data_IF_316651500660
#
_entry.id   IF_316651500660
#
_cell.length_a   1.000
_cell.length_b   1.000
_cell.length_c   1.000
_cell.angle_alpha   90.00
_cell.angle_beta   90.00
_cell.angle_gamma   90.00
#
_symmetry.space_group_name_H-M   'P 1'
#
loop_
_entity.id
_entity.type
_entity.pdbx_description
1 polymer ?
#
# COMPACT_ATOMS: atom_id res chain seq x y z
N UNK A 1 -48.24 23.28 -29.00
CA UNK A 1 -48.54 22.25 -28.01
C UNK A 1 -46.98 20.85 -27.32
N UNK A 2 -46.63 20.71 -28.52
CA UNK A 2 -45.64 19.63 -28.18
C UNK A 2 -44.19 20.16 -27.84
N UNK A 3 -43.90 21.24 -28.77
CA UNK A 3 -42.60 21.56 -28.60
C UNK A 3 -42.43 22.05 -26.87
N UNK A 4 -43.26 22.63 -26.12
CA UNK A 4 -43.67 23.36 -24.91
C UNK A 4 -43.84 22.11 -23.82
N UNK A 5 -43.67 20.98 -24.18
CA UNK A 5 -44.24 19.78 -23.45
C UNK A 5 -42.78 19.29 -23.19
N UNK A 6 -41.56 19.14 -24.54
CA UNK A 6 -40.70 18.45 -24.88
C UNK A 6 -39.69 19.44 -23.63
N UNK A 7 -39.48 20.75 -23.51
CA UNK A 7 -38.73 22.10 -22.97
C UNK A 7 -39.19 21.81 -21.70
N UNK A 8 -40.20 21.39 -21.34
CA UNK A 8 -41.13 21.65 -19.60
C UNK A 8 -40.14 20.29 -19.38
N UNK A 9 -40.56 18.73 -20.07
CA UNK A 9 -39.95 17.49 -19.52
C UNK A 9 -38.45 17.97 -19.72
N UNK A 10 -37.32 18.31 -20.20
CA UNK A 10 -35.91 18.75 -19.93
C UNK A 10 -35.71 19.57 -19.19
N UNK A 11 -36.63 20.58 -18.77
CA UNK A 11 -36.34 21.17 -17.80
C UNK A 11 -36.43 20.23 -16.44
N UNK A 12 -37.45 19.39 -16.39
CA UNK A 12 -37.82 18.89 -15.01
C UNK A 12 -36.89 17.60 -15.02
N UNK A 13 -36.25 17.35 -16.08
CA UNK A 13 -34.59 16.17 -15.79
C UNK A 13 -33.59 17.21 -15.50
N UNK A 14 -33.81 18.28 -16.19
CA UNK A 14 -32.20 19.06 -15.58
C UNK A 14 -32.13 19.44 -13.99
N UNK A 15 -33.37 20.24 -13.56
CA UNK A 15 -33.79 20.32 -12.22
C UNK A 15 -33.57 19.77 -11.07
N UNK A 16 -34.08 17.71 -11.46
CA UNK A 16 -33.70 16.66 -11.12
C UNK A 16 -32.54 16.14 -10.82
N UNK A 17 -31.51 16.33 -11.97
CA UNK A 17 -30.39 15.63 -11.79
C UNK A 17 -29.71 17.40 -10.89
N UNK A 18 -29.89 18.64 -11.33
CA UNK A 18 -29.16 18.78 -9.88
C UNK A 18 -29.38 18.85 -8.46
N UNK A 19 -30.52 18.74 -8.11
CA UNK A 19 -30.81 18.80 -6.71
C UNK A 19 -30.83 17.51 -6.42
N UNK A 20 -30.19 16.44 -6.92
CA UNK A 20 -29.45 14.61 -6.69
C UNK A 20 -27.78 15.12 -6.05
N UNK A 21 -27.58 15.89 -4.82
CA UNK A 21 -26.08 15.56 -4.34
C UNK A 21 -25.10 14.07 -4.39
N UNK A 22 -25.92 13.20 -4.01
CA UNK A 22 -25.28 11.76 -4.20
C UNK A 22 -25.40 10.99 -5.30
N UNK A 23 -24.76 11.74 -6.72
CA UNK A 23 -25.01 10.55 -7.62
C UNK A 23 -23.81 9.31 -7.76
N UNK A 24 -25.12 7.79 -7.61
CA UNK A 24 -24.57 6.96 -7.46
C UNK A 24 -24.65 6.46 -9.19
N UNK A 25 -23.24 6.03 -9.49
CA UNK A 25 -23.48 6.88 -11.23
C UNK A 25 -24.16 5.07 -11.91
N UNK A 26 -24.05 4.00 -10.70
CA UNK A 26 -25.05 2.50 -10.87
C UNK A 26 -26.30 3.08 -11.21
N UNK A 27 -27.15 3.87 -9.95
CA UNK A 27 -28.26 4.35 -10.21
C UNK A 27 -28.51 4.63 -11.75
N UNK A 28 -27.54 6.28 -12.05
CA UNK A 28 -28.27 6.34 -13.39
C UNK A 28 -28.12 6.06 -14.56
N UNK A 29 -27.17 4.84 -14.37
CA UNK A 29 -26.94 4.05 -15.60
C UNK A 29 -27.77 3.21 -15.87
N UNK A 30 -28.47 2.27 -14.45
CA UNK A 30 -29.43 1.47 -14.65
C UNK A 30 -31.31 2.22 -15.32
N UNK A 31 -31.05 3.34 -15.02
CA UNK A 31 -32.24 4.25 -15.35
C UNK A 31 -32.18 4.39 -16.71
N UNK A 32 -31.49 4.78 -17.00
CA UNK A 32 -30.85 5.11 -18.74
C UNK A 32 -31.22 4.11 -19.71
N UNK A 33 -30.47 2.71 -19.02
CA UNK A 33 -30.66 1.33 -19.82
C UNK A 33 -32.10 0.88 -19.80
N UNK A 34 -32.24 1.03 -19.08
CA UNK A 34 -34.12 0.69 -18.58
C UNK A 34 -34.89 1.75 -19.04
N UNK A 35 -34.84 2.62 -19.50
CA UNK A 35 -35.52 3.39 -20.70
C UNK A 35 -35.25 3.23 -21.97
N UNK A 36 -33.50 2.87 -22.32
CA UNK A 36 -33.61 2.61 -24.07
C UNK A 36 -34.17 0.98 -24.34
N UNK A 37 -34.23 -0.11 -22.89
CA UNK A 37 -35.09 -1.00 -23.14
C UNK A 37 -36.41 -1.14 -22.92
N UNK A 38 -37.35 -0.25 -22.46
CA UNK A 38 -38.12 -0.26 -22.37
C UNK A 38 -38.77 0.40 -23.50
N UNK A 39 -38.70 1.41 -24.03
CA UNK A 39 -38.91 1.93 -25.20
C UNK A 39 -38.48 1.17 -26.50
N UNK A 40 -37.50 0.18 -26.52
CA UNK A 40 -37.46 -0.64 -27.96
C UNK A 40 -38.28 -1.96 -27.44
N UNK A 41 -38.51 -2.49 -26.27
CA UNK A 41 -39.54 -3.51 -25.76
C UNK A 41 -40.87 -3.10 -26.39
N UNK A 42 -41.04 -2.12 -25.49
CA UNK A 42 -42.08 -1.57 -25.50
C UNK A 42 -42.88 -0.97 -26.85
N UNK A 43 -41.97 -0.38 -28.19
CA UNK A 43 -42.12 -0.09 -29.91
C UNK A 43 -42.30 -1.76 -30.42
N UNK A 44 -42.07 -2.42 -30.10
CA UNK A 44 -41.48 -3.93 -30.82
C UNK A 44 -43.13 -4.35 -30.49
N UNK A 45 -43.24 -4.65 -28.80
CA UNK A 45 -44.58 -5.58 -28.67
C UNK A 45 -45.64 -4.38 -28.81
N UNK A 46 -45.39 -3.25 -29.42
CA UNK A 46 -46.76 -2.65 -29.82
C UNK A 46 -47.04 -2.75 -31.39
N UNK A 47 -45.96 -2.76 -31.77
CA UNK A 47 -45.91 -3.54 -33.40
C UNK A 47 -46.42 -4.96 -33.30
N UNK A 48 -46.26 -5.49 -32.45
CA UNK A 48 -46.96 -7.22 -32.52
C UNK A 48 -47.94 -6.76 -32.16
N UNK A 49 -48.84 -6.27 -31.65
CA UNK A 49 -50.12 -6.12 -31.54
C UNK A 49 -50.93 -5.54 -32.29
N UNK A 50 -50.44 -4.30 -33.63
CA UNK A 50 -51.06 -3.90 -34.51
C UNK A 50 -51.85 -4.54 -35.00
N UNK A 51 -51.53 -6.12 -35.37
CA UNK A 51 -52.46 -6.61 -36.62
C UNK A 51 -54.05 -7.32 -35.90
N UNK A 52 -53.54 -7.08 -34.65
CA UNK A 52 -54.99 -8.10 -34.06
C UNK A 52 -55.83 -6.79 -33.64
N UNK A 53 -55.71 -5.98 -33.27
CA UNK A 53 -56.46 -4.33 -32.56
C UNK A 53 -56.44 -3.55 -33.58
N UNK A 54 -56.18 -4.03 -35.25
CA UNK A 54 -55.97 -2.72 -36.28
C UNK A 54 -57.44 -2.75 -36.94
N UNK A 55 -58.86 -3.13 -36.32
CA UNK A 55 -59.98 -3.22 -36.98
C UNK A 55 -60.83 -1.41 -36.73
N UNK A 56 -61.98 -1.38 -38.04
CA UNK A 56 -62.00 0.17 -38.49
C UNK A 56 -62.70 0.67 -36.85
N UNK A 57 -63.09 -0.43 -35.85
CA UNK A 57 -64.15 0.30 -34.87
C UNK A 57 -63.02 0.82 -33.96
N UNK A 58 -61.45 0.15 -33.65
CA UNK A 58 -60.47 0.25 -32.51
C UNK A 58 -59.37 1.37 -32.94
N UNK A 59 -59.74 1.42 -34.28
CA UNK A 59 -58.32 2.55 -34.83
C UNK A 59 -57.87 3.90 -33.95
N UNK A 60 -59.10 4.39 -33.39
CA UNK A 60 -58.90 5.54 -32.52
C UNK A 60 -58.40 5.08 -31.07
N UNK A 61 -58.29 4.08 -30.60
CA UNK A 61 -58.04 3.39 -29.19
C UNK A 61 -56.62 3.09 -29.51
N UNK A 62 -55.54 2.52 -30.85
CA UNK A 62 -54.54 2.57 -31.10
C UNK A 62 -53.35 3.51 -30.22
N UNK A 63 -53.70 4.34 -30.72
CA UNK A 63 -52.60 5.84 -30.40
C UNK A 63 -52.33 5.79 -28.74
N UNK A 64 -53.41 5.56 -28.27
CA UNK A 64 -53.59 5.80 -26.50
C UNK A 64 -52.51 4.48 -25.93
N UNK A 65 -53.60 3.06 -26.34
CA UNK A 65 -53.08 1.81 -26.13
C UNK A 65 -51.57 1.90 -26.40
N UNK A 66 -50.72 2.03 -27.43
CA UNK A 66 -49.60 2.08 -27.97
C UNK A 66 -48.22 2.75 -26.66
N UNK A 67 -49.00 4.21 -26.29
CA UNK A 67 -48.94 4.99 -25.41
C UNK A 67 -48.30 4.57 -23.80
N UNK A 68 -49.71 3.81 -23.43
CA UNK A 68 -49.42 3.20 -22.09
C UNK A 68 -48.79 1.80 -22.21
N UNK A 69 -48.29 0.53 -23.17
CA UNK A 69 -47.75 -0.25 -23.28
C UNK A 69 -46.46 0.32 -23.29
N UNK A 70 -45.89 1.09 -24.54
CA UNK A 70 -45.04 1.59 -24.01
C UNK A 70 -44.52 2.03 -22.51
N UNK A 71 -45.66 3.17 -21.78
CA UNK A 71 -44.80 3.56 -20.37
C UNK A 71 -44.93 1.93 -19.68
N UNK A 72 -45.59 1.36 -19.76
CA UNK A 72 -45.51 0.19 -18.58
C UNK A 72 -44.61 -1.11 -19.16
N UNK A 73 -43.55 -1.20 -20.38
CA UNK A 73 -42.54 -1.81 -20.53
C UNK A 73 -41.40 -1.34 -19.66
N UNK A 74 -41.24 0.64 -19.82
CA UNK A 74 -40.03 1.33 -19.65
C UNK A 74 -40.36 1.34 -17.73
N UNK A 75 -41.33 1.35 -17.26
CA UNK A 75 -41.84 1.13 -15.58
C UNK A 75 -40.80 -0.44 -15.67
N UNK A 76 -41.48 -1.50 -16.38
CA UNK A 76 -41.17 -2.80 -15.57
C UNK A 76 -39.57 -2.74 -16.01
N UNK A 77 -38.98 -2.46 -16.62
CA UNK A 77 -37.41 -2.40 -17.53
C UNK A 77 -36.48 -1.33 -16.27
N UNK A 78 -37.23 -0.10 -16.28
CA UNK A 78 -36.21 0.39 -14.81
C UNK A 78 -36.31 0.08 -13.74
N UNK A 79 -38.32 -0.58 -13.54
CA UNK A 79 -37.38 -1.17 -11.85
C UNK A 79 -37.19 -2.72 -11.65
N UNK A 80 -36.78 -3.68 -12.50
CA UNK A 80 -36.27 -4.88 -12.83
C UNK A 80 -34.93 -4.52 -13.01
N UNK A 81 -33.73 -3.10 -13.53
CA UNK A 81 -32.68 -2.96 -13.57
C UNK A 81 -32.18 -2.26 -11.95
N UNK A 82 -33.47 -1.76 -11.44
CA UNK A 82 -33.55 -0.29 -10.53
C UNK A 82 -33.20 -2.22 -9.01
N UNK A 83 -33.96 -3.17 -9.39
CA UNK A 83 -33.62 -4.17 -7.76
C UNK A 83 -32.49 -5.42 -8.31
N UNK A 84 -31.95 -5.18 -9.47
CA UNK A 84 -30.93 -6.02 -9.57
C UNK A 84 -29.66 -5.09 -9.70
N UNK A 85 -29.67 -3.95 -9.22
CA UNK A 85 -28.44 -3.34 -9.94
C UNK A 85 -27.15 -3.69 -8.65
N UNK A 86 -27.02 -3.83 -7.48
CA UNK A 86 -26.10 -4.71 -6.41
C UNK A 86 -26.15 -6.14 -7.28
N UNK A 87 -27.05 -6.61 -7.89
CA UNK A 87 -26.62 -8.36 -8.33
C UNK A 87 -25.37 -8.08 -9.96
N UNK A 88 -26.27 -7.16 -10.68
CA UNK A 88 -25.89 -6.89 -12.01
C UNK A 88 -24.54 -6.07 -12.04
N UNK A 89 -23.52 -6.09 -11.74
CA UNK A 89 -22.03 -5.81 -12.03
C UNK A 89 -22.25 -5.59 -13.86
N UNK A 90 -22.86 -4.79 -14.51
CA UNK A 90 -22.88 -4.36 -15.72
C UNK A 90 -21.22 -4.39 -16.22
N UNK A 91 -20.51 -5.03 -16.34
CA UNK A 91 -18.65 -5.16 -16.71
C UNK A 91 -19.19 -4.47 -18.36
N UNK A 92 -19.58 -3.32 -18.19
CA UNK A 92 -19.39 -2.28 -19.65
C UNK A 92 -17.56 -2.82 -20.29
N UNK A 93 -18.12 -3.96 -21.44
CA UNK A 93 -16.60 -4.33 -21.55
C UNK A 93 -15.52 -3.78 -22.28
N UNK A 94 -15.81 -2.42 -22.23
CA UNK A 94 -14.76 -1.07 -23.10
C UNK A 94 -14.31 -0.39 -21.71
N UNK A 95 -14.80 -0.39 -20.63
CA UNK A 95 -14.22 0.84 -19.52
C UNK A 95 -14.16 0.27 -18.26
N UNK A 96 -13.97 -0.84 -18.10
CA UNK A 96 -12.78 -1.06 -16.63
C UNK A 96 -12.20 0.14 -16.37
N UNK A 97 -12.39 1.50 -16.16
CA UNK A 97 -11.96 2.01 -15.59
C UNK A 97 -11.77 1.51 -14.29
N UNK A 98 -10.65 0.49 -14.62
CA UNK A 98 -10.01 -0.04 -13.38
C UNK A 98 -9.25 1.47 -12.89
N UNK A 99 -10.02 2.37 -11.65
CA UNK A 99 -8.90 3.09 -11.17
C UNK A 99 -8.06 2.34 -11.36
N UNK A 100 -6.57 2.26 -11.87
CA UNK A 100 -6.04 2.54 -12.22
C UNK A 100 -5.20 3.07 -10.75
N UNK A 101 -5.09 2.61 -9.90
CA UNK A 101 -4.44 3.53 -8.56
C UNK A 101 -3.04 3.70 -9.13
N UNK A 102 -2.88 5.31 -9.72
CA UNK A 102 -1.83 5.60 -9.81
C UNK A 102 -0.59 5.51 -8.39
N UNK A 103 -0.45 4.48 -8.64
CA UNK A 103 0.40 4.15 -7.31
C UNK A 103 0.35 2.59 -6.87
N UNK A 104 1.51 2.16 -6.97
CA UNK A 104 1.84 0.60 -6.49
C UNK A 104 0.77 0.21 -5.20
N UNK A 105 0.77 -1.23 -5.43
CA UNK A 105 0.01 -1.75 -4.00
C UNK A 105 -0.30 -1.51 -3.04
N UNK A 106 -1.30 -1.38 -2.35
CA UNK A 106 -1.58 -0.86 -1.25
C UNK A 106 -0.38 -1.59 -0.12
N UNK A 107 0.09 -0.62 1.13
CA UNK A 107 1.06 -1.22 2.23
C UNK A 107 0.13 -1.61 3.31
N UNK A 108 -0.27 -2.59 3.80
CA UNK A 108 -0.18 -2.60 5.15
C UNK A 108 0.67 -2.54 6.50
N UNK A 109 0.63 -1.84 7.16
CA UNK A 109 1.28 -2.19 8.24
C UNK A 109 1.61 -2.76 9.47
N UNK A 110 2.62 -3.40 10.20
CA UNK A 110 2.57 -4.56 11.06
C UNK A 110 3.20 -3.43 12.09
N UNK A 111 2.82 -4.18 13.48
CA UNK A 111 2.53 -3.36 14.90
C UNK A 111 4.20 -2.96 14.72
N UNK A 112 4.91 -4.42 14.77
CA UNK A 112 6.72 -4.45 14.60
C UNK A 112 6.89 -3.29 13.81
N UNK A 113 6.22 -3.08 12.66
CA UNK A 113 7.04 -1.66 11.69
C UNK A 113 7.11 -0.49 12.19
N UNK A 114 5.55 -0.22 12.54
CA UNK A 114 5.15 0.93 13.50
C UNK A 114 6.20 1.01 14.73
N UNK A 115 6.26 0.46 15.79
CA UNK A 115 7.23 0.50 16.54
C UNK A 115 8.59 0.67 16.31
N UNK A 116 9.39 0.00 15.33
CA UNK A 116 10.83 0.07 14.59
C UNK A 116 10.92 1.66 14.37
N UNK A 117 9.82 2.35 13.83
CA UNK A 117 9.95 3.64 12.74
C UNK A 117 10.69 4.04 11.89
N UNK A 118 11.51 3.31 11.11
CA UNK A 118 12.10 3.45 9.88
C UNK A 118 11.22 3.81 8.60
N UNK A 119 9.97 3.36 9.11
CA UNK A 119 9.31 3.28 7.88
C UNK A 119 8.79 4.78 7.71
N UNK A 120 8.88 5.59 8.68
CA UNK A 120 8.65 7.15 8.71
C UNK A 120 9.49 7.68 7.94
N UNK A 121 10.64 7.09 8.16
CA UNK A 121 12.17 7.67 7.57
C UNK A 121 11.97 7.36 6.11
N UNK A 122 11.59 6.10 5.88
CA UNK A 122 11.76 5.71 4.35
C UNK A 122 10.78 5.81 3.57
N UNK A 123 9.54 6.34 4.12
CA UNK A 123 8.48 7.30 3.82
C UNK A 123 8.82 8.78 3.30
N UNK A 124 9.54 9.38 4.29
CA UNK A 124 10.10 10.51 3.73
C UNK A 124 11.19 10.95 2.85
N UNK A 125 11.76 9.72 2.28
CA UNK A 125 12.72 9.48 0.85
C UNK A 125 12.02 9.70 -0.22
N UNK A 126 10.20 9.30 -0.25
CA UNK A 126 9.34 9.32 -1.12
C UNK A 126 9.51 7.82 -2.09
N UNK A 127 10.22 6.96 -1.66
CA UNK A 127 10.53 5.40 -2.29
C UNK A 127 9.35 5.21 -2.02
N UNK A 128 8.23 5.30 -1.10
CA UNK A 128 6.66 4.74 -1.55
C UNK A 128 6.09 5.58 -1.63
N UNK A 129 5.53 5.99 -2.54
CA UNK A 129 4.24 6.59 -3.47
C UNK A 129 2.64 5.68 -3.18
N UNK A 130 2.85 5.23 -2.36
CA UNK A 130 1.47 4.26 -2.25
C UNK A 130 0.94 4.12 -0.80
N UNK A 131 -0.16 4.26 -1.13
CA UNK A 131 -1.21 4.20 -0.18
C UNK A 131 -0.83 2.96 1.19
N UNK A 132 -0.60 3.58 2.48
CA UNK A 132 0.04 2.75 3.98
C UNK A 132 -1.66 2.99 4.20
N UNK A 133 -1.76 1.51 4.80
CA UNK A 133 -3.30 1.77 5.78
C UNK A 133 -2.48 1.06 6.97
N UNK A 134 -3.29 1.41 7.88
CA UNK A 134 -3.38 0.67 9.46
C UNK A 134 -4.34 0.11 9.62
N UNK A 135 -4.43 -1.16 10.07
CA UNK A 135 -5.82 -1.47 10.76
C UNK A 135 -6.23 -1.10 11.96
N UNK A 136 -7.24 -0.99 12.37
CA UNK A 136 -7.64 -0.80 13.50
C UNK A 136 -7.21 -1.77 14.64
N UNK A 137 -7.42 -3.25 14.32
CA UNK A 137 -6.61 -3.93 15.08
C UNK A 137 -5.22 -4.02 16.11
N UNK A 138 -4.19 -3.40 15.08
CA UNK A 138 -2.80 -2.94 14.68
C UNK A 138 -2.86 -2.01 15.47
N UNK A 139 -3.69 -0.82 15.40
CA UNK A 139 -4.19 0.32 16.61
C UNK A 139 -4.31 -0.19 17.94
N UNK A 140 -5.16 -1.17 18.03
CA UNK A 140 -5.24 -1.63 19.47
C UNK A 140 -4.13 -2.44 20.18
N UNK A 141 -3.87 -3.31 19.62
CA UNK A 141 -2.55 -3.90 19.86
C UNK A 141 -1.33 -3.09 20.38
N UNK A 142 -1.21 -1.59 19.35
CA UNK A 142 0.09 -0.65 19.53
C UNK A 142 -0.27 -0.08 20.65
N UNK A 143 -1.77 0.64 21.13
CA UNK A 143 -2.37 0.81 22.38
C UNK A 143 -2.49 -0.21 23.58
N UNK A 144 -2.86 -1.18 23.49
CA UNK A 144 -2.30 -2.55 24.67
C UNK A 144 -0.91 -2.58 24.59
N UNK A 145 0.28 -2.24 23.83
CA UNK A 145 1.71 -2.11 24.39
C UNK A 145 2.08 -1.14 24.42
N UNK A 146 1.13 0.18 24.34
CA UNK A 146 2.06 1.68 25.07
C UNK A 146 0.93 1.29 26.63
N UNK A 147 0.28 0.83 27.07
CA UNK A 147 -0.66 0.54 28.25
C UNK A 147 0.04 -0.64 28.97
N UNK A 148 1.22 -1.07 28.39
CA UNK A 148 2.04 -2.74 29.23
C UNK A 148 2.26 -1.92 30.82
N UNK A 149 1.80 -2.91 32.00
CA UNK A 149 3.16 -2.71 32.97
C UNK A 149 4.62 -2.73 32.89
N UNK A 150 4.79 -3.19 31.83
CA UNK A 150 6.59 -3.40 31.66
C UNK A 150 6.97 -2.12 30.86
N UNK A 151 8.06 -1.50 31.55
CA UNK A 151 8.77 -0.04 31.37
C UNK A 151 9.16 -0.21 29.95
N UNK A 152 9.69 -1.28 29.27
CA UNK A 152 10.08 -1.57 27.85
C UNK A 152 9.02 -1.40 26.96
N UNK A 153 8.41 -2.55 27.12
CA UNK A 153 6.94 -2.79 26.34
C UNK A 153 6.60 -1.23 25.96
N UNK A 154 6.11 -0.43 27.34
CA UNK A 154 5.19 0.66 27.24
C UNK A 154 6.15 1.86 26.26
N UNK A 155 7.30 2.13 26.81
CA UNK A 155 8.58 2.99 26.41
C UNK A 155 7.62 2.17 24.56
N UNK A 156 8.42 1.41 24.08
CA UNK A 156 7.98 0.87 22.80
C UNK A 156 6.58 0.82 21.83
N UNK A 157 5.43 0.82 22.68
CA UNK A 157 4.50 1.44 22.14
C UNK A 157 3.85 2.51 22.03
N UNK A 158 4.85 3.27 22.57
CA UNK A 158 4.54 5.05 23.09
C UNK A 158 5.11 5.56 21.68
N UNK A 159 6.44 4.78 21.94
CA UNK A 159 7.33 5.57 20.32
C UNK A 159 6.54 5.08 19.09
N UNK A 160 6.03 3.99 19.35
CA UNK A 160 5.09 3.56 17.95
C UNK A 160 4.00 4.85 17.20
N UNK A 161 3.05 4.98 18.53
CA UNK A 161 2.03 5.78 18.86
C UNK A 161 2.70 6.78 18.13
N UNK A 162 3.52 7.83 18.53
CA UNK A 162 4.45 8.83 18.35
C UNK A 162 4.91 8.80 16.64
N UNK A 163 5.27 7.94 16.19
CA UNK A 163 5.91 7.47 14.69
C UNK A 163 4.21 7.48 14.10
N UNK A 164 3.14 6.80 14.60
CA UNK A 164 1.95 7.02 13.92
C UNK A 164 1.48 8.73 13.41
N UNK A 165 1.88 9.17 14.34
CA UNK A 165 1.22 11.05 14.32
C UNK A 165 2.13 11.43 13.88
N UNK A 166 3.69 11.22 13.62
CA UNK A 166 4.47 12.09 12.66
C UNK A 166 4.09 11.50 11.62
N UNK A 167 3.61 10.27 10.79
CA UNK A 167 3.06 10.09 9.36
C UNK A 167 1.87 10.57 9.19
N UNK A 168 1.37 10.74 10.14
CA UNK A 168 -0.28 11.13 9.65
C UNK A 168 -0.33 12.61 9.76
N UNK A 169 0.34 13.39 10.40
CA UNK A 169 1.24 14.38 9.83
C UNK A 169 1.68 15.09 8.45
N UNK A 170 2.68 14.02 7.85
CA UNK A 170 3.25 14.31 6.99
C UNK A 170 2.22 14.30 5.65
N UNK A 171 1.98 15.82 5.10
CA UNK A 171 1.54 15.80 3.63
C UNK A 171 1.72 14.65 2.86
N UNK A 172 3.00 14.51 2.99
CA UNK A 172 3.56 13.30 1.46
C UNK A 172 2.88 11.87 1.65
N UNK A 173 2.88 11.55 3.22
CA UNK A 173 2.33 10.22 3.30
C UNK A 173 0.94 9.69 3.15
N UNK A 174 0.14 9.05 2.19
CA UNK A 174 -0.80 9.02 2.34
C UNK A 174 -1.37 7.87 2.96
N UNK A 175 -1.33 8.11 4.48
CA UNK A 175 -1.14 6.70 5.66
C UNK A 175 -3.14 7.09 5.72
N UNK A 176 -3.40 5.67 5.66
CA UNK A 176 -5.33 5.65 6.39
C UNK A 176 -5.23 4.62 7.14
N UNK A 177 -6.51 4.94 8.16
CA UNK A 177 -6.49 4.04 9.29
C UNK A 177 -7.95 3.34 8.47
N UNK A 178 -7.92 1.80 8.49
CA UNK A 178 -8.79 0.88 8.02
C UNK A 178 -9.61 0.43 8.82
N UNK A 179 -11.05 0.11 9.14
CA UNK A 179 -11.40 -0.36 10.60
C UNK A 179 -11.62 -1.92 9.90
N UNK A 180 -11.03 -2.69 8.78
CA UNK A 180 -10.72 -3.75 8.96
C UNK A 180 -12.12 -4.81 9.48
N UNK A 181 -13.49 -3.98 8.61
CA UNK A 181 -14.76 -4.80 8.17
C UNK A 181 -14.56 -5.99 6.97
N UNK A 182 -14.18 -6.89 7.44
CA UNK A 182 -14.46 -7.92 6.03
C UNK A 182 -14.58 -8.80 7.26
N UNK A 183 -15.58 -10.00 5.83
CA UNK A 183 -16.44 -10.79 6.96
C UNK A 183 -15.49 -11.95 7.20
N UNK A 184 -14.32 -12.00 6.85
CA UNK A 184 -13.29 -13.19 7.41
C UNK A 184 -12.85 -13.00 7.79
N UNK A 185 -12.66 -11.76 8.97
CA UNK A 185 -11.84 -11.33 9.90
C UNK A 185 -12.70 -11.63 11.29
N UNK A 186 -14.13 -12.12 11.36
CA UNK A 186 -14.96 -11.93 12.34
C UNK A 186 -14.52 -13.06 13.26
N UNK A 187 -13.84 -14.67 12.74
CA UNK A 187 -13.59 -15.71 13.19
C UNK A 187 -12.17 -15.60 13.87
N UNK A 188 -11.11 -14.66 13.36
CA UNK A 188 -10.00 -14.59 13.65
C UNK A 188 -9.68 -13.96 14.43
N UNK A 189 -8.62 -14.30 15.43
CA UNK A 189 -8.43 -13.30 16.73
C UNK A 189 -6.75 -13.03 16.37
N UNK A 190 -6.33 -13.58 16.04
CA UNK A 190 -4.70 -13.78 15.79
C UNK A 190 -4.33 -12.75 15.21
N UNK A 191 -3.30 -11.68 15.53
CA UNK A 191 -3.44 -10.12 14.90
C UNK A 191 -2.67 -10.45 13.62
N UNK A 192 -1.64 -11.46 13.14
CA UNK A 192 -0.38 -11.99 12.25
C UNK A 192 -1.74 -12.22 11.24
N UNK A 193 -2.91 -13.58 11.57
CA UNK A 193 -3.46 -13.58 10.48
C UNK A 193 -4.53 -12.65 9.86
N UNK A 194 -4.73 -12.10 11.09
CA UNK A 194 -5.93 -10.62 10.62
C UNK A 194 -5.05 -9.75 9.31
N UNK A 195 -4.00 -9.58 9.19
CA UNK A 195 -3.30 -9.04 8.96
C UNK A 195 -2.96 -9.63 7.25
N UNK A 196 -2.50 -10.91 7.15
CA UNK A 196 -2.33 -11.68 5.91
C UNK A 196 -3.83 -11.69 5.42
N UNK A 197 -5.01 -12.18 5.95
CA UNK A 197 -6.35 -12.02 5.04
C UNK A 197 -6.90 -10.73 4.69
N UNK A 198 -6.54 -9.99 5.24
CA UNK A 198 -7.17 -8.35 5.14
C UNK A 198 -5.96 -7.90 4.02
N UNK A 199 -4.99 -8.16 3.59
CA UNK A 199 -3.82 -7.86 3.16
C UNK A 199 -4.08 -8.32 1.31
N UNK A 200 -4.47 -9.87 1.57
CA UNK A 200 -4.87 -10.96 0.50
C UNK A 200 -6.40 -9.85 -0.06
N UNK A 201 -7.20 -9.86 0.95
CA UNK A 201 -8.48 -9.49 0.68
C UNK A 201 -8.42 -7.88 -0.53
N UNK A 202 -7.77 -6.83 -0.14
CA UNK A 202 -7.07 -5.67 -0.97
C UNK A 202 -6.74 -5.76 -1.48
N UNK A 203 -5.55 -6.79 -2.02
CA UNK A 203 -4.48 -6.91 -2.94
C UNK A 203 -3.70 -6.29 -2.62
N UNK A 204 -3.20 -6.03 -1.19
CA UNK A 204 -1.98 -5.00 -0.65
C UNK A 204 -1.07 -6.03 -0.47
N UNK A 205 0.25 -5.36 -0.29
CA UNK A 205 1.43 -6.16 0.77
C UNK A 205 1.20 -5.67 1.56
N UNK A 206 2.40 -6.51 2.91
CA UNK A 206 2.48 -6.62 4.12
C UNK A 206 3.88 -6.30 4.44
N UNK A 207 4.09 -4.68 5.12
CA UNK A 207 4.92 -4.30 5.86
C UNK A 207 5.42 -4.95 6.92
N UNK A 208 6.56 -5.93 7.36
CA UNK A 208 6.88 -6.31 8.99
C UNK A 208 8.04 -5.84 8.59
N UNK A 209 8.69 -6.64 10.06
CA UNK A 209 9.74 -6.79 10.79
C UNK A 209 9.98 -8.13 11.18
N UNK A 210 8.85 -8.94 11.57
CA UNK A 210 8.55 -10.17 11.51
C UNK A 210 9.23 -11.03 11.34
N UNK A 211 9.84 -11.95 11.19
CA UNK A 211 10.48 -13.30 9.82
C UNK A 211 9.26 -14.51 9.73
N UNK A 212 8.72 -14.50 11.10
CA UNK A 212 7.69 -15.28 11.03
C UNK A 212 6.01 -15.42 10.60
N UNK A 213 5.82 -13.78 10.54
CA UNK A 213 4.77 -13.26 9.49
C UNK A 213 5.06 -13.32 8.45
N UNK A 214 6.42 -13.20 8.22
CA UNK A 214 7.00 -12.76 6.68
C UNK A 214 6.64 -14.48 6.12
N UNK A 215 7.12 -15.41 6.47
CA UNK A 215 6.78 -16.51 5.98
C UNK A 215 5.34 -17.28 5.88
N UNK A 216 4.84 -17.03 7.01
CA UNK A 216 3.07 -17.12 6.77
C UNK A 216 2.63 -16.45 5.56
N UNK A 217 2.74 -14.71 5.39
CA UNK A 217 2.13 -14.39 4.41
C UNK A 217 2.68 -14.59 2.66
N UNK A 218 3.59 -15.14 2.98
CA UNK A 218 4.67 -15.88 1.79
C UNK A 218 3.77 -17.41 1.06
N UNK A 219 3.46 -17.76 2.11
CA UNK A 219 2.65 -19.08 2.05
C UNK A 219 1.04 -18.40 1.23
N UNK A 220 0.67 -18.08 1.86
CA UNK A 220 -0.65 -17.24 1.66
C UNK A 220 -0.62 -17.05 0.20
N UNK A 221 0.78 -16.28 0.15
CA UNK A 221 0.07 -15.80 -1.65
C UNK A 221 0.07 -14.08 -1.39
N UNK A 222 0.96 -13.71 -0.17
CA UNK A 222 0.45 -12.35 0.17
C UNK A 222 2.10 -11.63 0.13
N UNK A 223 2.34 -10.45 -1.02
CA UNK A 223 3.68 -10.43 -1.17
C UNK A 223 3.77 -9.33 0.17
N UNK A 224 5.51 -9.63 0.71
CA UNK A 224 5.66 -8.56 1.76
C UNK A 224 7.16 -7.72 1.58
N UNK A 225 7.12 -7.21 2.10
CA UNK A 225 8.36 -6.51 2.58
C UNK A 225 8.57 -5.97 4.07
N UNK A 226 9.86 -6.76 4.05
CA UNK A 226 10.76 -6.93 5.19
C UNK A 226 11.73 -5.82 5.55
N UNK A 227 11.23 -4.76 6.59
CA UNK A 227 12.12 -3.90 6.23
C UNK A 227 13.28 -3.97 7.00
N UNK A 228 13.91 -5.41 7.56
CA UNK A 228 15.21 -5.52 7.59
C UNK A 228 15.60 -5.89 6.34
N UNK A 229 15.29 -6.99 5.50
CA UNK A 229 15.64 -7.26 4.48
C UNK A 229 15.83 -5.85 3.98
N UNK A 230 15.19 -5.28 3.51
CA UNK A 230 15.46 -3.66 2.94
C UNK A 230 16.56 -2.95 3.11
N UNK A 231 17.01 -2.87 4.65
CA UNK A 231 18.31 -2.28 5.14
C UNK A 231 18.92 -3.17 4.98
N UNK A 232 19.26 -3.96 4.93
CA UNK A 232 20.20 -4.98 4.71
C UNK A 232 20.54 -5.03 3.00
N UNK A 233 19.72 -4.81 2.50
CA UNK A 233 20.21 -4.70 0.71
C UNK A 233 20.53 -3.22 0.52
N UNK A 234 20.03 -2.21 1.55
CA UNK A 234 20.77 -0.57 1.26
C UNK A 234 22.29 -0.36 1.90
N UNK A 235 22.45 -1.70 2.41
CA UNK A 235 24.14 -1.31 2.90
C UNK A 235 25.27 -1.71 2.00
N UNK A 236 25.97 -0.14 2.02
CA UNK A 236 27.29 -0.50 1.22
C UNK A 236 27.92 -1.08 0.97
N UNK A 237 27.96 -2.12 -0.07
CA UNK A 237 29.09 -3.15 -0.41
C UNK A 237 30.34 -2.55 -0.68
N UNK A 238 31.53 -2.92 0.68
CA UNK A 238 32.65 -2.86 0.46
C UNK A 238 33.05 -3.84 -0.96
N UNK A 239 34.36 -3.39 -1.61
CA UNK A 239 34.26 -4.19 -2.81
C UNK A 239 35.93 -4.38 -1.85
N UNK A 240 36.77 -5.82 -2.88
CA UNK A 240 38.03 -5.82 -2.67
C UNK A 240 38.92 -5.00 -2.85
N UNK A 241 40.07 -4.47 -2.34
CA UNK A 241 40.84 -3.22 -2.82
C UNK A 241 40.10 -2.02 -2.09
N UNK A 242 39.47 -1.84 -1.66
CA UNK A 242 38.93 -0.86 -0.78
C UNK A 242 39.50 -0.45 0.03
N UNK A 243 39.55 0.68 1.01
CA UNK A 243 40.52 1.16 2.05
C UNK A 243 39.62 1.44 2.90
N UNK A 244 39.08 0.70 4.32
CA UNK A 244 38.19 1.29 5.23
C UNK A 244 39.00 1.51 6.63
N UNK A 245 38.38 2.51 6.82
CA UNK A 245 38.53 3.00 8.11
C UNK A 245 37.99 2.38 9.47
N UNK A 246 38.59 1.95 10.19
CA UNK A 246 37.71 0.60 11.02
C UNK A 246 38.65 0.87 12.89
N UNK A 247 37.58 1.07 13.88
CA UNK A 247 38.33 0.82 15.22
C UNK A 247 38.47 -0.12 15.53
N UNK A 248 39.32 -1.31 16.11
CA UNK A 248 39.67 -2.54 16.50
C UNK A 248 39.14 -2.49 18.05
N UNK A 249 38.38 -3.43 18.60
CA UNK A 249 37.82 -3.80 19.51
C UNK A 249 38.52 -4.73 20.91
N UNK A 250 38.44 -5.48 19.72
CA UNK A 250 38.92 -7.51 20.46
C UNK A 250 39.34 -7.93 19.11
N UNK A 251 40.46 -9.10 20.10
CA UNK A 251 40.89 -9.98 19.05
C UNK A 251 40.18 -10.99 17.90
N UNK A 252 40.75 -11.35 17.02
CA UNK A 252 39.83 -12.10 16.07
C UNK A 252 40.20 -13.66 16.86
N UNK A 253 39.48 -14.40 16.11
CA UNK A 253 39.29 -16.11 15.80
C UNK A 253 40.45 -16.59 15.66
N UNK A 254 41.42 -16.30 14.72
CA UNK A 254 42.49 -16.48 14.30
C UNK A 254 43.59 -15.93 14.84
N UNK A 255 45.29 -16.41 14.91
CA UNK A 255 46.45 -15.82 15.64
C UNK A 255 46.78 -14.30 15.16
N UNK A 256 46.62 -13.38 15.54
CA UNK A 256 47.26 -11.90 14.94
C UNK A 256 46.01 -11.06 14.42
N UNK A 257 44.58 -11.67 14.19
CA UNK A 257 43.21 -10.93 14.00
C UNK A 257 43.42 -9.79 15.28
N UNK A 258 42.62 -9.02 14.36
CA UNK A 258 41.74 -7.70 15.31
C UNK A 258 39.99 -7.56 14.89
N UNK A 259 39.35 -7.72 15.74
CA UNK A 259 38.28 -7.41 14.98
C UNK A 259 37.46 -6.08 15.17
N UNK A 260 36.61 -4.87 14.85
CA UNK A 260 36.04 -3.87 14.49
C UNK A 260 34.90 -3.99 14.03
N UNK A 261 33.91 -3.20 14.17
CA UNK A 261 32.73 -2.38 13.27
C UNK A 261 32.71 -1.48 12.66
N UNK A 262 31.69 -1.60 12.00
CA UNK A 262 31.93 -0.30 11.27
C UNK A 262 30.36 0.18 11.27
N UNK A 263 30.63 1.80 11.27
CA UNK A 263 29.46 2.60 11.48
C UNK A 263 27.67 1.71 11.32
N UNK A 264 28.09 0.84 10.22
CA UNK A 264 26.25 0.20 10.13
C UNK A 264 26.39 -0.77 10.86
N UNK A 265 27.08 -1.38 12.13
CA UNK A 265 27.38 -2.38 12.49
C UNK A 265 27.78 -3.41 11.80
N UNK A 266 28.82 -3.47 10.70
CA UNK A 266 29.08 -4.71 9.70
C UNK A 266 30.47 -5.59 10.35
N UNK A 267 30.66 -6.60 10.82
CA UNK A 267 32.05 -6.58 11.21
C UNK A 267 33.27 -6.64 10.41
N UNK A 268 34.53 -6.22 9.97
CA UNK A 268 35.54 -6.10 10.21
C UNK A 268 36.59 -7.30 10.80
N UNK A 269 37.21 -7.82 10.01
CA UNK A 269 38.07 -8.79 10.59
C UNK A 269 39.77 -8.27 10.00
N UNK A 270 40.51 -7.41 10.70
CA UNK A 270 41.38 -7.55 10.07
C UNK A 270 42.73 -8.22 10.40
N UNK A 271 43.37 -8.83 9.66
CA UNK A 271 44.47 -9.56 9.78
C UNK A 271 45.76 -8.42 9.62
N UNK A 272 46.54 -8.96 10.74
CA UNK A 272 47.81 -8.61 11.90
C UNK A 272 47.62 -7.19 12.09
N UNK A 273 45.86 -7.26 12.76
CA UNK A 273 45.06 -6.23 13.27
C UNK A 273 45.14 -6.37 15.23
N UNK A 274 45.90 -7.31 15.61
CA UNK A 274 46.08 -7.68 16.89
C UNK A 274 46.80 -6.64 17.74
N UNK A 275 47.89 -6.32 17.29
CA UNK A 275 48.74 -5.17 17.95
C UNK A 275 47.89 -3.84 18.27
N UNK A 276 47.17 -4.07 17.16
CA UNK A 276 46.52 -2.08 16.30
C UNK A 276 45.37 -2.16 17.72
N UNK A 277 44.71 -3.10 18.38
CA UNK A 277 43.36 -2.95 19.60
C UNK A 277 43.42 -2.05 20.25
N UNK A 278 42.23 -1.02 20.00
CA UNK A 278 42.20 0.34 20.57
C UNK A 278 42.24 1.35 20.11
N UNK A 279 42.82 1.04 18.74
CA UNK A 279 43.57 2.52 17.75
C UNK A 279 42.20 2.26 16.55
N UNK A 280 42.04 3.57 16.25
CA UNK A 280 41.91 3.48 14.34
C UNK A 280 42.62 2.92 13.29
N UNK A 281 42.35 2.03 12.25
CA UNK A 281 42.98 1.31 11.47
C UNK A 281 42.59 1.40 10.23
N UNK A 282 43.32 1.85 9.08
CA UNK A 282 42.67 1.74 7.79
C UNK A 282 43.39 0.33 7.23
N UNK A 283 42.36 -0.30 6.79
CA UNK A 283 42.58 -1.95 6.54
C UNK A 283 42.05 -2.01 5.39
N UNK A 284 42.33 -2.38 4.11
CA UNK A 284 42.37 -2.56 2.62
C UNK A 284 41.32 -4.63 2.54
N UNK A 285 40.31 -3.81 2.29
CA UNK A 285 39.55 -5.15 2.03
C UNK A 285 40.00 -6.42 1.37
N UNK A 286 40.14 -7.75 1.83
CA UNK A 286 40.64 -8.89 0.91
C UNK A 286 39.23 -9.33 0.23
N UNK A 287 38.45 -9.44 0.85
CA UNK A 287 37.00 -10.09 0.60
C UNK A 287 35.78 -10.00 1.88
N UNK A 288 34.98 -10.01 0.61
CA UNK A 288 33.43 -10.12 1.66
C UNK A 288 33.09 -10.91 1.57
N UNK A 289 32.62 -12.04 2.86
CA UNK A 289 31.81 -13.05 3.06
C UNK A 289 29.92 -12.25 3.58
N UNK A 290 29.63 -12.97 2.97
CA UNK A 290 27.46 -13.17 3.04
C UNK A 290 27.68 -14.42 4.15
N UNK A 291 27.27 -14.07 5.58
CA UNK A 291 26.51 -15.51 6.56
C UNK A 291 25.14 -15.51 6.23
N UNK A 292 24.19 -16.25 7.43
CA UNK A 292 23.36 -16.45 7.90
C UNK A 292 23.21 -15.07 9.05
N UNK A 293 24.24 -14.61 9.92
CA UNK A 293 24.82 -13.67 10.63
C UNK A 293 24.78 -12.33 10.22
N UNK A 294 25.28 -12.31 8.83
CA UNK A 294 25.39 -10.95 8.58
C UNK A 294 26.78 -10.87 7.50
N UNK A 295 27.13 -9.71 6.89
CA UNK A 295 28.03 -9.45 6.18
C UNK A 295 29.15 -9.21 7.03
N UNK A 296 30.39 -9.75 7.13
CA UNK A 296 31.47 -10.11 7.31
C UNK A 296 32.79 -9.61 6.19
N UNK A 297 33.40 -8.46 6.92
CA UNK A 297 34.62 -8.10 5.75
C UNK A 297 35.64 -8.67 5.91
N UNK A 298 36.77 -8.88 5.74
CA UNK A 298 38.00 -9.51 5.61
C UNK A 298 39.16 -8.79 5.00
N UNK A 299 39.91 -8.09 5.78
CA UNK A 299 40.82 -7.07 5.49
C UNK A 299 42.34 -7.25 5.96
N UNK A 300 43.14 -6.57 5.62
CA UNK A 300 44.51 -6.35 5.89
C UNK A 300 44.66 -5.12 6.57
N UNK A 301 45.24 -4.62 7.46
CA UNK A 301 46.18 -3.88 8.62
C UNK A 301 46.91 -2.89 7.54
N UNK A 302 46.97 -1.66 6.99
CA UNK A 302 47.99 -0.92 5.75
C UNK A 302 49.15 -0.78 6.99
N UNK A 303 50.37 -0.84 6.43
CA UNK A 303 51.48 -1.17 7.81
C UNK A 303 51.93 0.76 8.15
N UNK A 304 50.89 1.58 7.60
CA UNK A 304 50.98 2.96 7.97
C UNK A 304 50.15 3.39 9.04
N UNK A 305 50.23 2.99 10.37
CA UNK A 305 49.88 3.55 11.55
C UNK A 305 50.58 5.45 11.24
N UNK A 306 49.20 6.12 11.31
CA UNK A 306 49.68 7.64 11.29
C UNK A 306 50.37 8.22 12.27
N UNK A 307 51.81 8.54 11.82
CA UNK A 307 52.24 9.36 12.58
C UNK A 307 52.74 10.64 11.90
N UNK A 308 51.98 11.47 11.62
CA UNK A 308 51.61 12.86 11.08
C UNK A 308 52.89 13.64 11.70
N UNK A 309 54.16 13.17 10.95
CA UNK A 309 55.12 14.35 11.53
C UNK A 309 55.17 15.70 11.16
N UNK A 310 54.20 16.42 11.53
CA UNK A 310 54.31 18.11 11.95
C UNK A 310 56.14 18.13 11.51
N UNK A 311 56.46 18.07 10.44
CA UNK A 311 57.61 18.69 9.93
C UNK A 311 57.58 20.61 9.94
N UNK A 312 58.04 21.21 11.29
CA UNK A 312 58.09 22.57 10.99
C UNK A 312 59.77 23.17 9.82
N UNK A 313 59.25 23.14 8.91
CA UNK A 313 60.68 23.57 8.37
C UNK A 313 60.66 25.51 8.81
N UNK A 314 61.80 25.24 9.37
CA UNK A 314 61.77 27.01 9.66
C UNK A 314 62.52 27.62 8.20
N UNK A 315 61.78 28.61 8.54
CA UNK A 315 61.82 29.80 7.08
C UNK A 315 63.44 30.58 7.38
N UNK A 316 64.30 30.28 6.65
CA UNK A 316 65.72 30.67 6.81
C UNK A 316 65.19 32.29 5.28
N UNK A 317 65.26 33.42 6.19
CA UNK A 317 65.47 34.32 5.76
C UNK A 317 67.63 34.67 4.62
N UNK A 318 67.35 35.01 3.30
CA UNK A 318 67.94 35.71 3.05
C UNK A 318 67.31 36.77 1.65
#
# INVERSE_FOLDING_TARGET
>A
MLFIGVVFVAFAVIALDVYSKNKQITTLSAIYFGLILGLLFGDLFSRAIDPFVNTDATKWLLGPLRILIILLFCYICVSTLFQTKDDFRFIIPYVEFSKQIKGGKPLVLDTSVIIDGRIADICDTKIIDTKLIVPRFVLHELQNVADSGDKLRRNRGRRGMDMLKRMQSNPKVDLQIHEGNIPELQDVHEVDQRLVILAKAMSARVVTNDYNLNKVAQLQGVEVINVNELANALKSVALPGEVLKVKLIKPGDQIGQGVGYLDDGTMVVVEQGRALIGQDVNATVTSVLQTSAGRMIFGRADGKSGLSSTSHQPLNQE
#
